data_IF_058970265066
#
_entry.id   IF_058970265066
#
_cell.length_a   1.000
_cell.length_b   1.000
_cell.length_c   1.000
_cell.angle_alpha   90.00
_cell.angle_beta   90.00
_cell.angle_gamma   90.00
#
_symmetry.space_group_name_H-M   'P 1'
#
loop_
_entity.id
_entity.type
_entity.pdbx_description
1 polymer ?
#
# COMPACT_ATOMS: atom_id res chain seq x y z
N UNK A 1 -0.37 -7.58 13.63
CA UNK A 1 -1.49 -6.64 13.08
C UNK A 1 -0.81 -5.72 13.97
N UNK A 2 -1.59 -5.32 15.17
CA UNK A 2 -1.07 -4.37 15.83
C UNK A 2 -0.53 -3.06 15.30
N UNK A 3 0.50 -2.54 15.45
CA UNK A 3 1.25 -1.44 15.46
C UNK A 3 0.83 -0.83 13.89
N UNK A 4 1.41 -1.64 13.21
CA UNK A 4 1.36 -1.38 11.41
C UNK A 4 0.08 -0.69 11.08
N UNK A 5 -0.68 -1.44 11.54
CA UNK A 5 -2.18 -1.07 11.42
C UNK A 5 -3.34 -0.22 12.11
N UNK A 6 -2.77 0.11 13.51
CA UNK A 6 -3.08 1.14 14.13
C UNK A 6 -2.45 2.57 13.66
N UNK A 7 -1.07 2.32 13.34
CA UNK A 7 -0.59 3.50 12.35
C UNK A 7 -1.31 3.86 10.92
N UNK A 8 -1.89 2.78 10.42
CA UNK A 8 -2.09 3.08 9.26
C UNK A 8 -3.42 3.98 9.14
N UNK A 9 -4.60 3.24 10.25
CA UNK A 9 -5.71 3.48 10.38
C UNK A 9 -5.30 5.29 10.49
N UNK A 10 -4.95 5.39 11.87
CA UNK A 10 -4.37 6.87 12.19
C UNK A 10 -4.21 7.78 10.88
N UNK A 11 -3.27 7.44 10.11
CA UNK A 11 -3.00 8.40 8.86
C UNK A 11 -4.16 8.45 7.94
N UNK A 12 -4.93 7.31 8.28
CA UNK A 12 -6.24 7.14 7.11
C UNK A 12 -7.70 8.33 7.63
N UNK A 13 -7.38 8.05 9.04
CA UNK A 13 -8.29 8.95 9.91
C UNK A 13 -7.93 10.51 9.61
N UNK A 14 -6.75 10.91 9.81
CA UNK A 14 -6.25 12.11 9.41
C UNK A 14 -6.44 12.55 8.02
N UNK A 15 -6.03 12.08 6.95
CA UNK A 15 -6.67 12.25 5.63
C UNK A 15 -7.62 12.70 5.78
N UNK A 16 -8.86 11.92 5.68
CA UNK A 16 -10.52 11.52 5.97
C UNK A 16 -10.10 13.22 6.56
N UNK A 17 -10.07 13.48 7.71
CA UNK A 17 -10.44 14.78 8.22
C UNK A 17 -9.50 16.27 7.82
N UNK A 18 -9.00 15.52 6.62
CA UNK A 18 -7.90 16.92 5.62
C UNK A 18 -8.76 17.29 4.64
N UNK A 19 -9.51 18.26 4.42
CA UNK A 19 -10.06 18.67 3.29
C UNK A 19 -9.26 18.86 2.61
N UNK A 20 -7.55 19.09 2.32
CA UNK A 20 -7.00 19.26 1.35
C UNK A 20 -6.53 17.51 0.80
N UNK A 21 -6.67 16.56 1.23
CA UNK A 21 -6.76 15.19 0.73
C UNK A 21 -7.58 14.57 0.42
N UNK A 22 -7.09 14.32 -0.69
CA UNK A 22 -8.43 13.24 -1.45
C UNK A 22 -8.05 11.86 -1.65
N UNK A 23 -6.69 11.60 -1.68
CA UNK A 23 -6.17 10.21 -1.76
C UNK A 23 -5.01 9.90 -1.36
N UNK A 24 -4.73 8.52 -0.67
CA UNK A 24 -3.88 8.08 0.10
C UNK A 24 -3.08 6.86 -1.25
N UNK A 25 -1.79 7.02 -1.67
CA UNK A 25 -1.45 6.21 -2.17
C UNK A 25 0.22 5.70 -1.60
N UNK A 26 -0.21 4.29 -2.01
CA UNK A 26 1.17 3.99 -1.42
C UNK A 26 1.82 2.84 -2.40
N UNK A 27 3.10 2.08 -2.03
CA UNK A 27 3.22 1.27 -2.75
C UNK A 27 4.20 -0.17 -2.03
N UNK A 28 3.78 -1.66 -2.31
CA UNK A 28 3.95 -2.39 -1.57
C UNK A 28 4.86 -3.44 -2.43
N UNK A 29 5.70 -4.47 -1.96
CA UNK A 29 6.34 -5.38 -2.58
C UNK A 29 5.10 -6.54 -3.44
N UNK A 30 5.50 -7.10 -4.45
CA UNK A 30 4.76 -7.72 -4.92
C UNK A 30 4.43 -9.15 -4.06
N UNK A 31 5.34 -9.41 -3.78
CA UNK A 31 5.28 -10.84 -2.95
C UNK A 31 5.08 -10.62 -1.33
N UNK A 32 4.39 -9.81 -1.24
CA UNK A 32 3.95 -9.16 0.57
C UNK A 32 2.41 -9.40 0.41
N UNK A 33 2.05 -10.68 0.07
CA UNK A 33 0.34 -10.94 0.23
C UNK A 33 0.28 -10.54 1.25
N UNK A 34 0.95 -10.42 2.61
CA UNK A 34 -0.09 -10.70 3.64
C UNK A 34 -0.80 -9.07 4.08
N UNK A 35 0.15 -7.95 3.36
CA UNK A 35 0.29 -6.26 3.18
C UNK A 35 -0.47 -6.14 2.47
N UNK A 36 -0.83 -6.40 1.46
CA UNK A 36 -1.80 -6.52 0.61
C UNK A 36 -3.28 -6.40 0.42
N UNK A 37 -3.24 -8.07 1.68
CA UNK A 37 -4.53 -8.23 1.83
C UNK A 37 -4.96 -6.87 3.08
N UNK A 38 -4.13 -6.75 4.07
CA UNK A 38 -4.60 -5.73 4.81
C UNK A 38 -4.86 -4.74 4.27
N UNK A 39 -4.41 -4.17 3.68
CA UNK A 39 -4.41 -3.08 2.77
C UNK A 39 -5.98 -2.86 1.78
N UNK A 40 -6.46 -4.49 1.04
CA UNK A 40 -7.35 -4.19 0.51
C UNK A 40 -8.55 -3.89 1.71
N UNK A 41 -8.04 -4.73 2.64
CA UNK A 41 -9.28 -4.39 3.91
C UNK A 41 -9.23 -2.85 4.61
N UNK A 42 -8.69 -2.10 4.23
CA UNK A 42 -8.40 -0.89 4.37
C UNK A 42 -9.15 -0.13 3.69
N UNK A 43 -9.36 -0.61 2.70
CA UNK A 43 -10.40 -0.09 1.71
C UNK A 43 -9.53 0.35 0.16
N UNK A 44 -8.14 -0.05 -0.04
CA UNK A 44 -7.08 -0.09 -0.62
C UNK A 44 -7.23 -0.50 -1.80
N UNK A 45 -7.44 -0.38 -2.85
CA UNK A 45 -7.23 -1.21 -4.37
C UNK A 45 -5.90 -1.18 -5.17
N UNK A 46 -4.95 -1.91 -5.99
CA UNK A 46 -4.37 -1.89 -6.98
C UNK A 46 -5.00 -0.53 -7.96
N UNK A 47 -3.54 0.03 -8.10
CA UNK A 47 -3.69 1.18 -9.18
C UNK A 47 -3.01 0.48 -10.95
N UNK A 48 -1.59 -0.14 -10.31
CA UNK A 48 -0.94 -0.06 -11.22
C UNK A 48 0.52 -1.78 -10.31
N UNK A 49 0.96 -1.50 -11.39
CA UNK A 49 2.57 -2.32 -10.94
C UNK A 49 3.51 -1.69 -11.49
N UNK A 50 5.18 -1.41 -11.22
CA UNK A 50 6.15 -1.21 -11.00
C UNK A 50 6.93 -2.39 -11.60
N UNK A 51 6.97 -3.17 -12.46
CA UNK A 51 8.13 -4.30 -12.84
C UNK A 51 9.41 -4.15 -12.17
N UNK A 52 10.08 -5.08 -11.58
CA UNK A 52 11.70 -5.41 -11.50
C UNK A 52 12.07 -4.49 -10.86
N UNK A 53 11.24 -3.88 -9.24
CA UNK A 53 11.47 -3.03 -8.99
C UNK A 53 12.99 -2.66 -7.53
N UNK A 54 13.02 -4.53 -7.00
CA UNK A 54 14.01 -4.76 -6.04
C UNK A 54 14.52 -5.76 -6.82
N UNK A 55 15.54 -6.11 -6.85
CA UNK A 55 17.16 -7.24 -7.64
C UNK A 55 17.14 -8.14 -6.04
N UNK A 56 16.77 -9.32 -6.14
CA UNK A 56 17.01 -10.52 -4.75
C UNK A 56 18.05 -11.11 -4.69
N UNK A 57 18.29 -11.50 -6.44
CA UNK A 57 19.62 -12.18 -6.59
C UNK A 57 19.62 -12.12 -8.29
N UNK A 58 20.40 -12.88 -8.71
CA UNK A 58 20.40 -12.96 -10.13
C UNK A 58 19.04 -13.81 -11.31
N UNK A 59 18.87 -12.87 -11.74
CA UNK A 59 17.18 -13.09 -12.51
C UNK A 59 16.09 -12.88 -11.38
N UNK A 60 16.21 -12.31 -10.68
CA UNK A 60 15.07 -12.70 -9.61
C UNK A 60 15.07 -11.31 -8.67
N UNK A 61 13.67 -10.82 -9.48
CA UNK A 61 13.30 -9.77 -9.33
C UNK A 61 12.08 -9.76 -8.57
N UNK A 62 11.42 -8.41 -7.98
CA UNK A 62 9.80 -8.15 -7.38
C UNK A 62 9.65 -6.83 -7.76
N UNK A 63 8.17 -6.98 -8.24
CA UNK A 63 8.26 -5.49 -8.53
C UNK A 63 6.85 -4.96 -7.60
N UNK A 64 6.56 -3.67 -7.32
CA UNK A 64 6.11 -3.18 -6.55
C UNK A 64 4.18 -2.94 -7.17
N UNK A 65 3.67 -2.82 -6.19
CA UNK A 65 2.35 -3.45 -6.60
C UNK A 65 1.82 -1.80 -5.72
N UNK A 66 1.12 -1.04 -6.99
CA UNK A 66 0.65 0.35 -6.04
C UNK A 66 -1.07 0.40 -5.75
N UNK A 67 -0.87 0.64 -4.99
CA UNK A 67 -2.25 0.93 -4.10
C UNK A 67 -2.66 2.72 -3.90
N UNK A 68 -3.91 2.27 -4.14
CA UNK A 68 -4.51 3.49 -3.64
C UNK A 68 -5.62 3.79 -2.74
N UNK A 69 -6.37 4.62 -2.20
CA UNK A 69 -7.59 4.56 -1.48
C UNK A 69 -7.93 6.47 -1.35
N UNK A 70 -9.38 6.48 -1.93
CA UNK A 70 -9.95 8.10 -1.84
C UNK A 70 -9.89 8.23 -0.09
N UNK A 71 -10.07 9.28 0.32
CA UNK A 71 -10.65 9.48 1.42
C UNK A 71 -11.46 10.86 1.68
#
# INVERSE_FOLDING_TARGET
>A
MGIGTALLQTLIDWAEANPLIEKIGMAVFANNERAIRLYRKLGFVEEGRRPREMKLGPGWYVDDVLMYRFV
#
